data_IF_246473020748
#
_entry.id   IF_246473020748
#
_cell.length_a   1.000
_cell.length_b   1.000
_cell.length_c   1.000
_cell.angle_alpha   90.00
_cell.angle_beta   90.00
_cell.angle_gamma   90.00
#
_symmetry.space_group_name_H-M   'P 1'
#
loop_
_entity.id
_entity.type
_entity.pdbx_description
1 polymer ?
#
# COMPACT_ATOMS: atom_id res chain seq x y z
N UNK A 1 -7.63 12.51 -7.08
CA UNK A 1 -6.81 12.88 -8.59
C UNK A 1 -5.38 11.96 -7.96
N UNK A 2 -4.87 11.55 -9.56
CA UNK A 2 -3.38 11.18 -9.08
C UNK A 2 -2.56 11.82 -9.41
N UNK A 3 -1.13 12.01 -9.18
CA UNK A 3 0.00 12.23 -8.97
C UNK A 3 0.26 12.88 -10.35
N UNK A 4 -0.12 13.01 -11.28
CA UNK A 4 0.04 13.65 -12.63
C UNK A 4 -1.27 13.75 -12.86
N UNK A 5 -2.43 14.07 -12.34
CA UNK A 5 -3.86 14.59 -12.62
C UNK A 5 -4.56 14.42 -14.17
N UNK A 6 -4.43 12.80 -14.25
CA UNK A 6 -4.82 12.49 -15.25
C UNK A 6 -5.96 11.29 -14.98
N UNK A 7 -6.16 10.52 -14.01
CA UNK A 7 -7.42 10.09 -13.12
C UNK A 7 -7.89 10.94 -12.25
N UNK A 8 -9.50 10.73 -12.30
CA UNK A 8 -10.11 11.22 -10.91
C UNK A 8 -11.10 10.79 -10.95
N UNK A 9 -11.58 11.04 -9.71
CA UNK A 9 -13.03 10.17 -9.11
C UNK A 9 -13.39 10.54 -7.85
N UNK A 10 -14.39 10.76 -7.74
CA UNK A 10 -14.96 10.69 -6.03
C UNK A 10 -15.52 9.17 -5.37
N UNK A 11 -15.19 9.04 -3.87
CA UNK A 11 -15.32 7.59 -3.88
C UNK A 11 -16.55 8.06 -2.96
N UNK A 12 -17.71 7.28 -2.70
CA UNK A 12 -18.99 7.18 -1.46
C UNK A 12 -18.56 7.54 -0.63
N UNK A 13 -17.26 6.62 0.42
CA UNK A 13 -16.47 6.96 1.55
C UNK A 13 -15.19 6.91 1.26
N UNK A 14 -14.65 7.08 1.97
CA UNK A 14 -12.86 6.87 2.53
C UNK A 14 -12.98 6.51 4.04
N UNK A 15 -12.65 4.95 3.63
CA UNK A 15 -12.14 4.03 5.32
C UNK A 15 -10.58 4.04 5.48
N UNK A 16 -10.15 4.04 6.62
CA UNK A 16 -9.03 4.08 7.25
C UNK A 16 -8.93 2.88 8.07
N UNK A 17 -9.07 1.85 7.63
CA UNK A 17 -8.74 0.39 8.70
C UNK A 17 -7.20 0.24 9.09
N UNK A 18 -7.13 0.17 10.69
CA UNK A 18 -5.61 0.11 11.38
C UNK A 18 -5.97 -1.78 11.57
N UNK A 19 -6.59 -2.22 11.53
CA UNK A 19 -6.34 -3.98 11.49
C UNK A 19 -7.18 -4.65 11.00
N UNK A 20 -6.56 -5.91 10.82
CA UNK A 20 -7.35 -7.11 9.65
C UNK A 20 -8.54 -7.64 9.94
N UNK A 21 -8.93 -7.34 11.23
CA UNK A 21 -10.61 -7.21 11.35
C UNK A 21 -11.50 -6.01 10.82
N UNK A 22 -10.88 -5.08 10.95
CA UNK A 22 -11.62 -3.89 10.10
C UNK A 22 -11.37 -3.41 8.11
N UNK A 23 -10.70 -4.24 8.08
CA UNK A 23 -10.53 -4.25 6.40
C UNK A 23 -11.21 -5.44 6.64
N UNK A 24 -11.51 -7.07 7.04
CA UNK A 24 -12.27 -7.58 6.40
C UNK A 24 -13.97 -7.33 6.60
N UNK A 25 -13.90 -6.32 7.75
CA UNK A 25 -15.58 -5.92 8.24
C UNK A 25 -15.54 -4.87 6.90
N UNK A 26 -15.27 -3.86 6.64
CA UNK A 26 -15.36 -3.17 4.99
C UNK A 26 -15.42 -3.76 4.01
N UNK A 27 -14.44 -4.93 3.61
CA UNK A 27 -15.04 -5.94 2.30
C UNK A 27 -15.98 -6.37 2.77
N UNK A 28 -16.67 -7.16 3.59
CA UNK A 28 -17.61 -7.68 3.74
C UNK A 28 -18.71 -6.60 3.54
N UNK A 29 -19.02 -5.33 4.40
CA UNK A 29 -19.98 -4.47 3.65
C UNK A 29 -20.02 -3.88 2.74
N UNK A 30 -18.97 -3.91 1.76
CA UNK A 30 -18.53 -3.66 0.59
C UNK A 30 -19.35 -4.56 -0.29
N UNK A 31 -19.67 -5.43 -0.49
CA UNK A 31 -19.50 -7.16 -1.04
C UNK A 31 -21.02 -7.28 -1.30
N UNK A 32 -21.47 -7.22 0.29
CA UNK A 32 -23.18 -6.92 0.62
C UNK A 32 -23.38 -6.14 -0.50
N UNK A 33 -22.90 -4.74 -0.02
CA UNK A 33 -23.53 -3.54 -0.47
C UNK A 33 -23.98 -3.78 -2.51
N UNK A 34 -22.84 -4.00 -3.14
CA UNK A 34 -22.31 -4.23 -4.72
C UNK A 34 -21.43 -3.00 -4.81
N UNK A 35 -20.71 -2.57 -3.54
CA UNK A 35 -19.78 -1.11 -3.99
C UNK A 35 -18.62 -1.58 -4.33
N UNK A 36 -18.30 -1.01 -5.11
CA UNK A 36 -16.74 -1.66 -5.03
C UNK A 36 -15.58 -0.99 -4.54
N UNK A 37 -14.65 -1.60 -3.79
CA UNK A 37 -13.27 -0.73 -3.54
C UNK A 37 -12.14 -0.53 -4.28
N UNK A 38 -11.14 0.98 -3.86
CA UNK A 38 -10.40 1.19 -4.35
C UNK A 38 -9.67 1.32 -3.17
N UNK A 39 -8.60 0.60 -3.11
CA UNK A 39 -7.03 0.63 -2.52
C UNK A 39 -5.87 1.44 -2.47
N UNK A 40 -5.89 2.29 -1.69
CA UNK A 40 -5.11 2.98 -1.82
C UNK A 40 -3.79 3.21 -0.65
N UNK A 41 -2.16 3.16 -0.90
CA UNK A 41 -1.57 3.44 -0.37
C UNK A 41 -0.83 4.56 0.01
N UNK A 42 0.43 4.43 -0.71
CA UNK A 42 1.25 5.82 -1.00
C UNK A 42 0.66 7.27 -1.82
N UNK A 43 -0.23 6.43 -2.61
CA UNK A 43 -0.46 7.14 -3.64
C UNK A 43 0.00 7.75 -4.54
N UNK A 44 1.23 7.07 -4.95
CA UNK A 44 2.37 7.39 -6.13
C UNK A 44 2.52 6.31 -7.56
N UNK A 45 1.40 5.77 -7.48
CA UNK A 45 1.06 5.31 -8.71
C UNK A 45 1.02 5.74 -10.13
N UNK A 46 1.44 5.95 -11.35
CA UNK A 46 1.72 6.42 -12.31
C UNK A 46 0.26 5.70 -13.03
N UNK A 47 -0.21 4.52 -12.53
CA UNK A 47 -1.52 3.78 -13.90
C UNK A 47 -2.85 3.97 -12.91
N UNK A 48 -3.21 4.63 -12.16
CA UNK A 48 -4.48 5.30 -11.66
C UNK A 48 -5.23 4.18 -10.66
N UNK A 49 -4.84 3.00 -10.63
CA UNK A 49 -5.02 2.23 -9.47
C UNK A 49 -5.54 2.39 -8.35
N UNK A 50 -5.06 3.73 -7.63
CA UNK A 50 -5.65 3.90 -6.43
C UNK A 50 -6.47 5.06 -6.39
N UNK A 51 -7.28 5.44 -7.87
CA UNK A 51 -8.15 6.21 -7.71
C UNK A 51 -9.19 6.07 -8.00
N UNK A 52 -10.29 6.45 -7.23
CA UNK A 52 -11.75 5.50 -7.68
C UNK A 52 -12.04 6.55 -9.24
N UNK A 53 -12.75 5.67 -9.75
CA UNK A 53 -13.69 6.14 -11.43
C UNK A 53 -15.17 6.72 -10.81
N UNK A 54 -15.74 7.56 -11.64
CA UNK A 54 -16.91 7.90 -11.14
C UNK A 54 -18.03 6.99 -11.78
N UNK A 55 -17.94 6.18 -12.78
CA UNK A 55 -18.18 5.09 -13.68
C UNK A 55 -19.16 4.40 -12.35
N UNK A 56 -19.01 4.14 -11.37
CA UNK A 56 -19.62 3.31 -10.29
C UNK A 56 -19.24 3.42 -8.51
N UNK A 57 -19.94 3.50 -7.97
CA UNK A 57 -19.74 3.58 -6.08
C UNK A 57 -18.63 3.13 -6.30
N UNK A 58 -17.65 3.58 -5.11
CA UNK A 58 -16.69 3.07 -4.95
C UNK A 58 -16.46 3.60 -3.11
N UNK A 59 -15.63 2.75 -2.39
CA UNK A 59 -15.23 2.99 -1.28
C UNK A 59 -13.68 2.83 -1.87
N UNK A 60 -12.60 4.15 -1.17
CA UNK A 60 -11.84 4.32 -1.07
C UNK A 60 -11.11 3.28 0.52
N UNK A 61 -10.49 2.76 0.27
CA UNK A 61 -9.50 2.04 1.47
C UNK A 61 -8.16 2.17 1.45
N UNK A 62 -7.54 3.21 2.71
CA UNK A 62 -6.48 3.43 2.82
C UNK A 62 -6.00 2.97 3.94
N UNK A 63 -4.87 2.19 3.33
CA UNK A 63 -3.89 1.10 4.09
C UNK A 63 -2.96 2.14 5.66
N UNK A 64 -3.17 3.57 5.46
CA UNK A 64 -2.31 4.57 5.97
C UNK A 64 -1.90 4.37 7.55
N UNK A 65 -3.16 3.72 8.39
CA UNK A 65 -3.30 3.43 9.72
C UNK A 65 -2.16 1.70 9.95
N UNK A 66 -1.99 1.04 8.84
CA UNK A 66 -1.50 -0.44 8.92
C UNK A 66 0.16 -0.37 8.79
N UNK A 67 0.82 0.39 9.59
CA UNK A 67 2.11 0.62 9.38
C UNK A 67 3.07 0.47 10.40
N UNK A 68 2.60 -0.93 10.97
CA UNK A 68 3.45 -1.38 12.18
C UNK A 68 4.52 -2.37 11.42
N UNK A 69 5.61 -2.27 11.75
CA UNK A 69 6.46 -3.79 11.30
C UNK A 69 6.87 -4.93 12.80
N UNK A 70 6.08 -6.06 12.29
CA UNK A 70 5.15 -7.31 13.30
C UNK A 70 6.88 -8.03 13.88
N UNK A 71 7.54 -8.20 12.34
CA UNK A 71 8.98 -9.39 13.19
C UNK A 71 9.88 -8.82 12.20
N UNK A 72 11.33 -9.12 12.62
CA UNK A 72 12.13 -9.60 11.30
C UNK A 72 13.49 -10.49 12.07
N UNK A 73 13.51 -11.49 11.05
CA UNK A 73 14.37 -12.03 10.89
C UNK A 73 15.77 -12.14 10.27
N UNK A 74 16.83 -11.42 11.03
CA UNK A 74 17.94 -11.32 9.69
C UNK A 74 18.35 -12.38 9.55
N UNK A 75 18.52 -13.76 10.32
CA UNK A 75 19.08 -15.18 10.08
C UNK A 75 18.51 -15.81 8.46
N UNK A 76 16.90 -15.66 8.47
CA UNK A 76 16.37 -15.73 7.37
C UNK A 76 16.00 -15.06 6.15
N UNK A 77 16.26 -13.40 6.30
CA UNK A 77 16.63 -12.61 5.44
C UNK A 77 14.61 -12.46 5.13
N UNK A 78 14.10 -12.70 6.51
CA UNK A 78 12.66 -11.95 5.99
C UNK A 78 12.22 -10.90 7.22
N UNK A 79 11.33 -10.07 6.78
CA UNK A 79 11.09 -8.96 7.27
C UNK A 79 9.06 -9.26 7.57
N UNK A 80 8.34 -8.78 8.57
CA UNK A 80 7.07 -9.11 8.47
C UNK A 80 6.67 -7.79 8.53
N UNK A 81 6.03 -7.28 7.83
CA UNK A 81 5.02 -5.78 7.73
C UNK A 81 3.54 -5.65 7.30
N UNK A 82 3.16 -4.97 7.97
CA UNK A 82 1.77 -4.58 7.49
C UNK A 82 1.75 -3.66 6.16
N UNK A 83 0.55 -3.67 5.34
CA UNK A 83 0.69 -3.22 3.95
C UNK A 83 0.68 -2.11 3.33
N UNK A 84 0.49 -0.81 4.80
CA UNK A 84 1.08 0.75 4.79
C UNK A 84 2.04 0.82 5.03
N UNK A 85 3.23 0.13 5.68
CA UNK A 85 5.00 0.50 6.12
C UNK A 85 5.05 1.27 4.41
N UNK A 86 5.97 2.27 4.58
CA UNK A 86 6.64 2.59 3.76
C UNK A 86 7.88 2.11 3.28
N UNK A 87 8.33 1.81 2.35
CA UNK A 87 9.32 1.20 1.63
C UNK A 87 10.58 1.91 2.29
N UNK A 88 10.80 2.75 3.08
CA UNK A 88 12.21 3.51 3.44
C UNK A 88 12.04 3.11 5.38
N UNK A 89 10.81 2.99 5.02
CA UNK A 89 10.65 2.37 6.64
C UNK A 89 11.42 0.94 6.62
N UNK A 90 10.93 -0.05 5.50
CA UNK A 90 11.39 -1.35 5.95
C UNK A 90 12.76 -1.34 5.54
N UNK A 91 13.68 -0.03 4.78
CA UNK A 91 14.60 0.00 4.59
C UNK A 91 15.52 0.72 5.54
N UNK A 92 14.84 1.08 6.25
CA UNK A 92 15.80 1.19 7.54
C UNK A 92 16.01 -0.08 8.75
N UNK A 93 14.87 -0.14 8.79
CA UNK A 93 14.26 -1.44 9.53
C UNK A 93 15.63 -2.56 9.30
N UNK A 94 15.44 -3.08 7.86
CA UNK A 94 16.51 -3.79 7.49
C UNK A 94 18.01 -3.32 7.89
N UNK A 95 18.49 -2.26 7.62
CA UNK A 95 19.85 -1.91 7.95
C UNK A 95 19.78 -1.65 9.19
N UNK A 96 19.09 -1.61 10.37
CA UNK A 96 19.15 -1.91 11.97
C UNK A 96 19.75 -2.93 12.44
N UNK A 97 19.97 -4.13 11.05
CA UNK A 97 19.93 -5.28 11.41
C UNK A 97 21.35 -6.15 10.44
N UNK A 98 21.74 -4.99 9.71
CA UNK A 98 22.76 -5.30 8.84
C UNK A 98 22.46 -6.16 7.64
N UNK A 99 21.16 -5.94 6.90
CA UNK A 99 20.38 -6.01 5.84
C UNK A 99 20.03 -5.01 5.17
N UNK A 100 19.79 -5.41 3.82
CA UNK A 100 19.27 -4.65 3.09
C UNK A 100 17.62 -4.87 2.10
N UNK A 101 17.11 -4.30 2.19
CA UNK A 101 15.99 -4.49 0.79
C UNK A 101 16.02 -3.54 -0.07
N UNK A 102 16.82 -4.20 -1.48
CA UNK A 102 16.87 -4.09 -2.60
C UNK A 102 15.72 -3.37 -3.40
N UNK A 103 14.94 -2.97 -2.86
CA UNK A 103 13.63 -2.00 -3.94
C UNK A 103 14.20 -0.36 -3.32
N UNK A 104 14.58 0.47 -4.53
CA UNK A 104 14.81 1.32 -4.38
C UNK A 104 14.30 2.68 -5.53
N UNK A 105 13.61 3.63 -5.30
CA UNK A 105 13.08 4.12 -5.93
C UNK A 105 12.89 5.60 -5.47
N UNK A 106 12.63 7.04 -6.04
CA UNK A 106 12.32 7.98 -5.65
C UNK A 106 11.27 8.83 -4.46
N UNK A 107 10.24 7.56 -5.06
CA UNK A 107 8.73 7.60 -4.25
C UNK A 107 9.07 6.96 -2.94
N UNK A 108 10.40 6.10 -2.29
CA UNK A 108 10.07 5.56 -1.24
C UNK A 108 9.89 5.22 0.15
N UNK A 109 9.71 7.08 0.62
CA UNK A 109 9.29 7.93 1.71
C UNK A 109 7.80 7.71 1.52
N UNK A 110 7.06 7.61 0.43
CA UNK A 110 5.75 7.55 0.60
C UNK A 110 5.05 6.57 -0.11
N UNK A 111 5.72 5.51 -1.20
CA UNK A 111 5.24 4.27 -1.63
C UNK A 111 5.23 3.58 -0.76
N UNK A 112 3.99 2.42 -0.41
CA UNK A 112 4.02 1.59 0.56
C UNK A 112 3.74 0.09 0.25
N UNK A 113 4.81 -0.89 1.00
CA UNK A 113 4.86 -2.32 1.25
C UNK A 113 3.73 -2.51 -0.14
N UNK A 114 2.54 -2.75 0.55
CA UNK A 114 1.27 -2.91 -0.41
C UNK A 114 1.31 -2.69 -1.49
N UNK A 115 1.26 -1.89 -1.83
CA UNK A 115 1.33 -0.24 -2.95
C UNK A 115 2.69 -1.53 -3.81
N UNK A 116 3.71 -1.30 -3.22
CA UNK A 116 4.81 -1.97 -4.37
C UNK A 116 4.64 -3.76 -4.66
N UNK A 117 4.10 -4.47 -3.86
CA UNK A 117 3.33 -5.88 -4.16
C UNK A 117 2.42 -5.96 -4.98
N UNK A 118 1.43 -4.84 -4.94
CA UNK A 118 0.39 -4.69 -5.98
C UNK A 118 0.36 -4.53 -7.37
N UNK A 119 1.40 -3.53 -7.37
CA UNK A 119 1.94 -3.16 -8.97
C UNK A 119 3.12 -3.62 -9.34
N UNK A 120 3.70 -4.85 -8.92
CA UNK A 120 5.30 -5.55 -9.29
C UNK A 120 6.03 -4.28 -9.28
N UNK A 121 6.36 -3.11 -8.47
CA UNK A 121 6.87 -2.27 -7.88
C UNK A 121 8.84 -2.66 -7.78
N UNK A 122 9.35 -2.26 -8.85
CA UNK A 122 10.83 -2.74 -8.84
C UNK A 122 11.94 -1.36 -8.68
N UNK A 123 12.94 -1.27 -9.03
CA UNK A 123 14.12 -0.19 -8.44
C UNK A 123 15.51 -1.07 -9.37
N UNK A 124 16.41 -0.23 -8.99
CA UNK A 124 17.84 -0.46 -9.61
C UNK A 124 18.26 -1.85 -9.32
N UNK A 125 17.95 -1.95 -8.11
CA UNK A 125 18.21 -3.36 -7.02
C UNK A 125 17.22 -4.69 -7.13
N UNK A 126 16.28 -4.82 -7.56
CA UNK A 126 15.47 -5.85 -7.88
C UNK A 126 15.78 -7.10 -8.01
N UNK A 127 16.48 -7.39 -8.78
CA UNK A 127 17.46 -8.44 -9.54
C UNK A 127 18.01 -9.23 -8.15
N UNK A 128 18.60 -9.04 -6.82
CA UNK A 128 19.18 -9.47 -5.79
C UNK A 128 18.34 -9.77 -4.55
#
# INVERSE_FOLDING_TARGET
>A
VDFRGIYSGQPVAIVRPGTIDEVRAVVRACAAAGVAIVTQGGHTSLSGGSVPTDDRPSVLLSTSRMTRIESIDPARYTITVEAGCTIEQVQQAAAAVDRQLGMDWGARGTATVGGAVSTNAGGLNVLR
#
